data_IF_793605561795
#
_entry.id   IF_793605561795
#
_cell.length_a   1.000
_cell.length_b   1.000
_cell.length_c   1.000
_cell.angle_alpha   90.00
_cell.angle_beta   90.00
_cell.angle_gamma   90.00
#
_symmetry.space_group_name_H-M   'P 1'
#
loop_
_entity.id
_entity.type
_entity.pdbx_description
1 polymer ?
#
# COMPACT_ATOMS: atom_id res chain seq x y z
N UNK A 1 -5.21 -6.62 -35.23
CA UNK A 1 -6.53 -6.19 -34.29
C UNK A 1 -5.57 -5.30 -33.25
N UNK A 2 -6.18 -4.14 -32.91
CA UNK A 2 -5.66 -2.80 -32.37
C UNK A 2 -5.33 -3.44 -30.36
N UNK A 3 -4.58 -3.07 -30.15
CA UNK A 3 -4.18 -2.93 -29.03
C UNK A 3 -4.66 -2.20 -27.58
N UNK A 4 -6.11 -2.29 -26.95
CA UNK A 4 -6.62 -1.28 -26.71
C UNK A 4 -5.73 -0.38 -25.66
N UNK A 5 -5.29 0.65 -25.82
CA UNK A 5 -4.43 1.37 -24.75
C UNK A 5 -5.00 1.22 -23.56
N UNK A 6 -4.00 1.18 -22.27
CA UNK A 6 -4.06 1.24 -20.82
C UNK A 6 -5.00 2.86 -20.82
N UNK A 7 -6.03 2.40 -19.89
CA UNK A 7 -6.83 2.95 -19.56
C UNK A 7 -6.55 3.06 -18.34
N UNK A 8 -7.09 4.64 -17.34
CA UNK A 8 -6.91 4.89 -15.80
C UNK A 8 -8.12 4.02 -15.12
N UNK A 9 -8.11 3.41 -14.38
CA UNK A 9 -8.38 2.71 -13.76
C UNK A 9 -10.29 3.24 -13.08
N UNK A 10 -10.22 4.41 -12.98
CA UNK A 10 -11.65 5.22 -12.66
C UNK A 10 -12.49 5.21 -13.74
N UNK A 11 -11.71 5.28 -14.72
CA UNK A 11 -12.45 5.12 -15.93
C UNK A 11 -13.16 4.13 -17.12
N UNK A 12 -12.26 2.88 -16.03
CA UNK A 12 -12.88 1.67 -16.80
C UNK A 12 -14.60 1.68 -16.39
N UNK A 13 -15.36 0.75 -17.40
CA UNK A 13 -16.45 0.55 -17.15
C UNK A 13 -16.51 -0.90 -16.80
N UNK A 14 -17.74 -1.51 -16.13
CA UNK A 14 -17.49 -2.55 -15.31
C UNK A 14 -18.03 -3.60 -15.44
N UNK A 15 -17.69 -3.92 -16.64
CA UNK A 15 -17.31 -5.21 -17.14
C UNK A 15 -15.53 -5.33 -17.05
N UNK A 16 -15.37 -4.09 -17.44
CA UNK A 16 -13.86 -4.20 -17.39
C UNK A 16 -12.88 -4.07 -15.94
N UNK A 17 -13.56 -3.51 -15.42
CA UNK A 17 -13.40 -4.05 -13.70
C UNK A 17 -13.59 -5.10 -13.23
N UNK A 18 -14.71 -5.68 -13.53
CA UNK A 18 -14.80 -7.05 -13.34
C UNK A 18 -13.84 -7.60 -13.73
N UNK A 19 -13.45 -7.74 -14.77
CA UNK A 19 -12.43 -8.65 -15.28
C UNK A 19 -11.20 -8.52 -14.46
N UNK A 20 -10.86 -7.29 -14.55
CA UNK A 20 -9.45 -6.88 -13.50
C UNK A 20 -9.48 -7.40 -12.26
N UNK A 21 -10.63 -7.24 -11.52
CA UNK A 21 -10.59 -7.82 -10.35
C UNK A 21 -10.29 -9.78 -10.31
N UNK A 22 -10.75 -10.10 -11.45
CA UNK A 22 -10.23 -11.46 -11.70
C UNK A 22 -9.03 -12.14 -12.19
N UNK A 23 -8.20 -11.38 -12.68
CA UNK A 23 -7.22 -11.09 -13.46
C UNK A 23 -6.59 -11.29 -12.07
N UNK A 24 -5.37 -12.44 -11.88
CA UNK A 24 -4.01 -13.21 -11.25
C UNK A 24 -3.41 -12.49 -11.58
N UNK A 25 -3.08 -12.32 -13.24
CA UNK A 25 -1.28 -12.08 -13.18
C UNK A 25 -0.96 -10.93 -12.82
N UNK A 26 -1.55 -10.10 -12.32
CA UNK A 26 -0.94 -8.78 -11.98
C UNK A 26 -1.91 -8.53 -10.47
N UNK A 27 -1.10 -9.58 -9.42
CA UNK A 27 -1.97 -9.06 -8.00
C UNK A 27 -1.98 -8.06 -7.52
N UNK A 28 -1.33 -6.54 -7.88
CA UNK A 28 -1.51 -5.68 -7.22
C UNK A 28 -2.48 -4.69 -7.66
N UNK A 29 -2.65 -4.68 -9.09
CA UNK A 29 -3.69 -4.24 -9.94
C UNK A 29 -4.83 -4.77 -9.77
N UNK A 30 -5.39 -6.30 -9.99
CA UNK A 30 -6.44 -7.00 -9.03
C UNK A 30 -6.96 -6.36 -7.86
N UNK A 31 -6.37 -6.46 -7.15
CA UNK A 31 -6.45 -5.94 -5.54
C UNK A 31 -6.81 -3.99 -5.50
N UNK A 32 -6.55 -3.81 -6.57
CA UNK A 32 -6.81 -1.63 -6.95
C UNK A 32 -8.24 -2.07 -7.30
N UNK A 33 -7.97 -2.80 -8.54
CA UNK A 33 -9.64 -2.99 -9.00
C UNK A 33 -10.65 -3.75 -7.93
N UNK A 34 -10.54 -4.16 -6.90
CA UNK A 34 -10.94 -4.79 -5.95
C UNK A 34 -11.73 -3.85 -4.64
N UNK A 35 -10.73 -3.11 -4.67
CA UNK A 35 -11.16 -1.65 -3.86
C UNK A 35 -11.80 -0.88 -4.42
N UNK A 36 -11.35 -0.45 -5.46
CA UNK A 36 -12.64 0.29 -6.62
C UNK A 36 -13.89 -0.01 -7.07
N UNK A 37 -14.19 -1.46 -7.05
CA UNK A 37 -15.13 -1.76 -7.11
C UNK A 37 -15.90 -1.56 -5.77
N UNK A 38 -15.56 -1.89 -4.55
CA UNK A 38 -15.94 -2.04 -3.64
C UNK A 38 -16.21 0.12 -3.15
N UNK A 39 -16.21 0.57 -3.67
CA UNK A 39 -16.09 2.11 -3.43
C UNK A 39 -15.22 1.99 -2.83
N UNK A 40 -13.92 1.84 -2.38
CA UNK A 40 -12.99 1.98 -1.07
C UNK A 40 -12.16 3.14 -2.17
N UNK A 41 -11.44 3.82 -1.51
CA UNK A 41 -10.97 5.28 -2.12
C UNK A 41 -9.43 4.68 -2.20
N UNK A 42 -9.10 4.87 -3.61
CA UNK A 42 -7.87 4.07 -4.25
C UNK A 42 -7.67 5.12 -5.36
N UNK A 43 -6.36 5.30 -5.74
CA UNK A 43 -5.56 5.73 -6.48
C UNK A 43 -6.25 5.95 -7.99
N UNK A 44 -6.16 6.33 -8.37
CA UNK A 44 -6.62 6.60 -10.13
C UNK A 44 -5.06 5.62 -10.68
N UNK A 45 -4.70 4.93 -11.42
CA UNK A 45 -4.32 4.45 -11.79
C UNK A 45 -4.33 3.44 -13.35
N UNK A 46 -3.26 3.17 -14.31
CA UNK A 46 -3.18 2.16 -15.23
C UNK A 46 -1.88 1.45 -15.41
N UNK A 47 -2.50 0.26 -15.51
CA UNK A 47 -1.56 -1.63 -16.01
C UNK A 47 -1.02 -0.88 -17.02
N UNK A 48 0.29 -0.86 -17.00
CA UNK A 48 0.85 -1.26 -18.84
C UNK A 48 1.78 -2.75 -18.64
N UNK A 49 1.00 -3.83 -19.46
CA UNK A 49 1.65 -5.28 -19.59
C UNK A 49 2.72 -4.87 -20.04
N UNK A 50 3.65 -6.27 -19.61
CA UNK A 50 5.13 -6.25 -20.48
C UNK A 50 4.79 -6.21 -22.23
N UNK A 51 5.87 -5.99 -23.04
CA UNK A 51 5.53 -5.73 -24.18
C UNK A 51 5.40 -4.87 -24.56
N UNK A 52 4.39 -3.67 -24.04
CA UNK A 52 3.91 -2.41 -23.80
C UNK A 52 5.47 -1.68 -24.63
N UNK A 53 4.78 -1.08 -25.77
CA UNK A 53 5.62 -0.04 -26.70
C UNK A 53 6.28 1.04 -25.92
N UNK A 54 7.61 1.85 -25.59
CA UNK A 54 7.51 2.91 -25.65
C UNK A 54 6.25 4.77 -25.92
N UNK A 55 5.98 3.96 -26.93
CA UNK A 55 4.57 5.17 -27.40
C UNK A 55 3.56 5.15 -26.61
N UNK A 56 3.17 3.62 -26.39
CA UNK A 56 1.76 3.54 -25.78
C UNK A 56 2.02 3.75 -24.21
N UNK A 57 3.26 3.29 -23.43
CA UNK A 57 3.43 4.48 -22.31
C UNK A 57 3.55 5.67 -22.05
N UNK A 58 3.52 6.16 -23.25
CA UNK A 58 3.90 8.00 -23.29
C UNK A 58 2.18 7.87 -23.15
N UNK A 59 1.34 7.63 -24.08
CA UNK A 59 -0.14 7.86 -24.16
C UNK A 59 -0.68 7.41 -22.72
N UNK A 60 -0.30 6.20 -22.52
CA UNK A 60 -0.87 6.08 -20.97
C UNK A 60 -0.61 7.07 -19.70
N UNK A 61 0.57 7.54 -19.58
CA UNK A 61 0.90 8.58 -18.88
C UNK A 61 0.50 9.53 -18.64
N UNK A 62 -0.10 10.47 -20.37
CA UNK A 62 -0.63 11.40 -20.65
C UNK A 62 -1.79 11.35 -20.18
N UNK A 63 -2.60 9.94 -20.49
CA UNK A 63 -4.34 10.24 -20.12
C UNK A 63 -4.53 10.00 -18.59
N UNK A 64 -3.43 9.50 -18.17
CA UNK A 64 -3.33 9.22 -16.51
C UNK A 64 -3.34 10.97 -15.89
N UNK A 65 -2.29 11.43 -16.74
CA UNK A 65 -2.32 13.11 -16.35
C UNK A 65 -2.83 13.73 -16.28
N UNK A 66 -4.08 13.81 -17.71
CA UNK A 66 -4.91 14.58 -17.87
C UNK A 66 -6.30 14.20 -16.82
N UNK A 67 -6.40 12.98 -16.70
CA UNK A 67 -7.74 12.53 -15.65
C UNK A 67 -7.18 13.23 -13.77
N UNK A 68 -5.59 12.90 -13.83
CA UNK A 68 -5.72 13.25 -12.35
C UNK A 68 -5.20 14.70 -12.13
N UNK A 69 -5.15 15.91 -13.23
CA UNK A 69 -4.52 16.83 -13.37
C UNK A 69 -2.79 17.06 -12.33
N UNK A 70 -1.97 16.14 -12.96
CA UNK A 70 -0.96 16.19 -12.60
C UNK A 70 0.16 16.10 -13.75
N UNK A 71 1.36 16.85 -12.81
CA UNK A 71 2.76 17.13 -14.19
C UNK A 71 3.49 15.71 -13.51
N UNK A 72 3.16 14.90 -12.68
CA UNK A 72 3.64 13.54 -12.00
C UNK A 72 3.16 12.33 -11.61
N UNK A 73 4.20 11.17 -11.81
CA UNK A 73 3.08 10.22 -11.83
C UNK A 73 4.00 9.22 -10.78
N UNK A 74 3.16 8.30 -10.01
CA UNK A 74 3.89 7.47 -9.71
C UNK A 74 4.15 6.00 -10.22
N UNK A 75 5.46 5.30 -10.08
CA UNK A 75 5.28 4.22 -10.92
C UNK A 75 5.70 3.02 -9.70
N UNK A 76 5.14 1.91 -10.18
CA UNK A 76 4.77 0.92 -9.32
C UNK A 76 5.04 -0.20 -10.09
N UNK A 77 5.92 -1.67 -9.63
CA UNK A 77 5.90 -3.11 -10.76
C UNK A 77 4.68 -3.98 -9.99
N UNK A 78 4.32 -4.63 -10.57
CA UNK A 78 3.29 -6.04 -10.74
C UNK A 78 4.22 -7.15 -11.15
N UNK A 79 3.29 -8.43 -10.80
CA UNK A 79 3.51 -9.59 -11.28
C UNK A 79 4.92 -10.15 -11.46
N UNK A 80 5.51 -11.07 -12.58
CA UNK A 80 6.57 -11.78 -12.80
C UNK A 80 7.46 -12.37 -12.05
N UNK A 81 8.28 -12.97 -12.21
CA UNK A 81 9.31 -13.30 -10.56
C UNK A 81 9.66 -12.67 -9.92
N UNK A 82 9.67 -12.56 -8.30
CA UNK A 82 10.82 -11.81 -8.19
C UNK A 82 12.13 -11.93 -7.96
N UNK A 83 12.90 -11.11 -8.68
CA UNK A 83 14.05 -11.23 -8.87
C UNK A 83 14.83 -10.24 -7.27
N UNK A 84 16.23 -10.63 -7.21
CA UNK A 84 16.78 -10.27 -5.54
C UNK A 84 16.69 -8.65 -5.69
N UNK A 85 16.45 -8.11 -6.84
CA UNK A 85 16.31 -6.50 -7.21
C UNK A 85 14.82 -6.04 -6.81
N UNK A 86 14.28 -5.75 -6.35
CA UNK A 86 12.91 -5.43 -5.93
C UNK A 86 12.99 -3.67 -6.16
N UNK A 87 12.22 -3.37 -7.49
CA UNK A 87 11.89 -2.10 -7.52
C UNK A 87 10.88 -1.58 -6.52
N UNK A 88 11.55 -0.60 -5.88
CA UNK A 88 10.98 0.10 -4.76
C UNK A 88 10.06 1.16 -5.46
N UNK A 89 8.68 0.70 -5.27
CA UNK A 89 7.14 1.62 -5.94
C UNK A 89 7.03 2.67 -4.39
N UNK A 90 6.31 4.16 -4.94
CA UNK A 90 5.98 4.40 -3.83
C UNK A 90 6.53 6.46 -4.33
N UNK A 91 7.96 6.14 -4.98
CA UNK A 91 8.36 7.42 -5.85
C UNK A 91 7.32 7.88 -6.71
N UNK A 92 7.51 9.15 -7.15
CA UNK A 92 6.91 10.02 -7.98
C UNK A 92 7.71 10.75 -8.77
N UNK A 93 7.41 10.55 -10.23
CA UNK A 93 8.59 11.28 -11.13
C UNK A 93 8.11 12.06 -12.07
N UNK A 94 8.31 13.14 -13.32
CA UNK A 94 7.71 14.14 -14.28
C UNK A 94 7.51 12.99 -15.32
N UNK A 95 5.83 13.47 -15.59
CA UNK A 95 6.25 12.33 -16.97
C UNK A 95 7.03 11.89 -17.99
N UNK A 96 7.98 13.12 -18.58
CA UNK A 96 9.16 12.73 -19.29
C UNK A 96 9.95 12.03 -18.86
N UNK A 97 10.00 11.01 -17.50
CA UNK A 97 11.18 10.64 -17.12
C UNK A 97 10.02 8.70 -17.06
N UNK A 98 8.77 9.20 -17.13
CA UNK A 98 8.12 7.51 -16.98
C UNK A 98 8.33 6.30 -17.93
N UNK A 99 8.70 6.91 -19.16
CA UNK A 99 8.96 5.77 -20.41
C UNK A 99 10.68 4.97 -19.87
N UNK A 100 11.47 6.26 -19.43
CA UNK A 100 12.94 5.44 -19.29
C UNK A 100 13.02 4.33 -18.78
N UNK A 101 12.14 4.89 -17.29
CA UNK A 101 11.79 4.32 -15.75
C UNK A 101 11.09 2.86 -16.17
N UNK A 102 9.74 3.11 -16.91
CA UNK A 102 9.06 1.98 -17.16
C UNK A 102 9.78 0.54 -17.78
N UNK A 103 10.94 0.95 -18.82
CA UNK A 103 11.38 0.18 -19.63
C UNK A 103 12.12 -0.86 -19.47
N UNK A 104 12.95 -0.46 -18.03
CA UNK A 104 13.57 -1.71 -17.64
C UNK A 104 12.64 -2.74 -17.03
N UNK A 105 11.49 -2.10 -16.51
CA UNK A 105 10.84 -3.36 -15.18
C UNK A 105 9.51 -4.10 -16.56
N UNK A 106 9.60 -3.60 -17.48
CA UNK A 106 8.63 -4.34 -18.70
C UNK A 106 9.64 -5.33 -19.46
N UNK A 107 11.26 -4.96 -20.01
CA UNK A 107 11.67 -5.83 -20.51
C UNK A 107 11.84 -6.71 -19.23
N UNK A 108 11.97 -6.92 -18.15
CA UNK A 108 12.55 -7.83 -17.25
C UNK A 108 10.92 -8.97 -16.89
N UNK A 109 9.84 -8.56 -18.00
CA UNK A 109 8.68 -9.60 -18.24
C UNK A 109 7.72 -8.69 -16.54
N UNK A 110 8.13 -7.52 -16.36
CA UNK A 110 6.54 -7.43 -14.93
C UNK A 110 5.84 -6.07 -15.94
N UNK A 111 4.74 -6.13 -15.23
CA UNK A 111 3.86 -4.98 -15.69
C UNK A 111 4.05 -3.95 -14.62
N UNK A 112 4.18 -2.48 -15.22
CA UNK A 112 3.97 -1.12 -14.91
C UNK A 112 2.65 -0.55 -14.59
N UNK A 113 2.29 -0.44 -13.11
CA UNK A 113 1.10 0.05 -12.72
C UNK A 113 1.79 2.22 -12.97
N UNK A 114 1.29 2.38 -13.28
CA UNK A 114 1.22 4.36 -13.02
C UNK A 114 0.43 5.00 -12.53
N UNK A 115 0.18 5.22 -11.64
CA UNK A 115 -0.35 5.70 -11.10
C UNK A 115 -0.38 7.46 -10.34
N UNK A 116 -1.66 8.16 -9.78
CA UNK A 116 -2.03 9.31 -9.91
C UNK A 116 -0.49 9.10 -8.35
N UNK A 117 0.01 11.15 -8.06
CA UNK A 117 0.86 10.95 -7.20
C UNK A 117 0.42 10.90 -5.66
N UNK A 118 1.65 10.50 -4.70
CA UNK A 118 1.07 11.01 -3.23
C UNK A 118 2.31 11.39 -2.52
N UNK A 119 2.13 11.95 -1.85
CA UNK A 119 3.19 13.04 -0.83
C UNK A 119 2.96 12.07 0.44
N UNK A 120 4.56 11.31 0.66
CA UNK A 120 4.78 10.31 1.41
C UNK A 120 5.43 11.41 3.11
N UNK A 121 5.59 12.46 2.28
CA UNK A 121 5.91 13.40 3.75
C UNK A 121 4.34 14.32 4.41
N UNK A 122 3.30 14.04 4.12
CA UNK A 122 2.05 14.63 4.02
C UNK A 122 0.93 13.89 4.96
N UNK A 123 1.43 12.47 5.18
CA UNK A 123 0.77 11.64 5.92
C UNK A 123 0.63 11.69 7.17
N UNK A 124 -0.85 11.77 7.72
CA UNK A 124 -1.16 12.51 9.12
C UNK A 124 -1.69 10.84 9.86
N UNK A 125 -2.05 9.94 8.61
CA UNK A 125 -2.06 8.82 9.32
C UNK A 125 -1.86 7.53 8.61
N UNK A 126 -1.06 6.58 9.16
CA UNK A 126 -1.36 5.26 8.15
C UNK A 126 -1.28 4.49 9.21
N UNK A 127 -2.16 2.87 8.16
CA UNK A 127 -2.30 2.27 9.43
C UNK A 127 -2.08 1.01 8.35
N UNK A 128 -1.96 -0.08 9.11
CA UNK A 128 -1.69 -1.25 8.12
C UNK A 128 -2.90 -1.64 9.35
N UNK A 129 -3.68 -2.95 8.10
CA UNK A 129 -4.77 -3.63 8.55
C UNK A 129 -4.30 -5.08 8.47
N UNK A 130 -4.39 -5.62 9.31
CA UNK A 130 -4.50 -7.32 9.32
C UNK A 130 -5.70 -7.92 10.25
N UNK A 131 -6.49 -9.18 8.94
CA UNK A 131 -7.34 -9.70 9.47
C UNK A 131 -6.84 -11.13 9.03
N UNK A 132 -6.51 -12.10 10.25
CA UNK A 132 -6.22 -13.41 10.68
C UNK A 132 -7.92 -14.57 10.81
N UNK A 133 -7.90 -15.26 10.49
CA UNK A 133 -8.90 -16.60 10.98
C UNK A 133 -8.29 -17.46 10.61
N UNK A 134 -8.52 -18.71 11.95
CA UNK A 134 -8.13 -20.49 11.60
C UNK A 134 -8.88 -20.94 10.29
N UNK A 135 -9.73 -20.52 9.89
CA UNK A 135 -10.65 -21.18 9.01
C UNK A 135 -11.88 -20.62 8.36
N UNK A 136 -12.48 -21.28 7.45
CA UNK A 136 -13.97 -20.74 7.36
C UNK A 136 -15.16 -21.24 8.49
N UNK A 137 -15.52 -20.27 8.84
CA UNK A 137 -16.77 -20.46 10.30
C UNK A 137 -16.19 -20.24 11.77
N UNK A 138 -14.82 -20.49 11.59
CA UNK A 138 -13.94 -20.46 12.84
C UNK A 138 -13.64 -18.17 12.94
N UNK A 139 -13.92 -17.92 14.10
CA UNK A 139 -13.62 -16.50 14.46
C UNK A 139 -12.02 -16.04 14.77
N UNK A 140 -11.89 -14.94 13.78
CA UNK A 140 -11.10 -14.66 13.35
C UNK A 140 -10.60 -13.19 14.18
N UNK A 141 -9.36 -12.80 13.89
CA UNK A 141 -8.85 -11.49 14.66
C UNK A 141 -8.79 -10.29 13.82
N UNK A 142 -8.80 -9.04 13.99
CA UNK A 142 -8.74 -7.67 13.27
C UNK A 142 -7.17 -7.23 14.16
N UNK A 143 -6.40 -7.03 13.60
CA UNK A 143 -5.14 -6.19 14.12
C UNK A 143 -4.84 -4.92 13.06
N UNK A 144 -4.80 -3.78 13.62
CA UNK A 144 -4.65 -2.43 13.54
C UNK A 144 -3.07 -2.10 13.77
N UNK A 145 -2.57 -1.11 13.00
CA UNK A 145 -0.46 -1.08 13.50
C UNK A 145 -0.76 0.65 13.13
N UNK A 146 -0.64 1.31 13.77
CA UNK A 146 -0.87 2.57 13.11
C UNK A 146 0.15 3.38 13.57
N UNK A 147 0.81 4.59 12.47
CA UNK A 147 1.85 5.96 12.67
C UNK A 147 1.28 6.41 12.46
N UNK A 148 1.37 7.33 13.08
CA UNK A 148 0.82 8.85 12.98
C UNK A 148 1.86 10.17 12.02
N UNK A 149 0.69 11.47 11.76
CA UNK A 149 1.65 12.40 10.94
C UNK A 149 3.77 12.20 10.47
N UNK A 150 3.60 12.36 9.38
CA UNK A 150 5.23 11.92 9.17
C UNK A 150 5.84 10.56 8.25
N UNK A 151 4.72 9.55 8.58
CA UNK A 151 5.32 8.03 8.25
C UNK A 151 4.16 7.58 7.54
N UNK A 152 5.07 6.43 6.83
CA UNK A 152 4.30 5.86 5.59
C UNK A 152 4.05 4.79 5.55
N UNK A 153 3.47 4.11 5.22
CA UNK A 153 2.91 2.26 5.07
C UNK A 153 4.04 1.41 5.07
N UNK A 154 5.42 1.98 4.04
CA UNK A 154 6.30 1.17 3.97
C UNK A 154 7.24 0.93 5.74
N UNK A 155 6.41 2.22 6.38
CA UNK A 155 7.65 2.46 7.69
C UNK A 155 7.17 1.06 8.18
N UNK A 156 5.77 0.23 8.46
CA UNK A 156 4.99 -0.78 9.06
C UNK A 156 5.74 -1.99 8.72
N UNK A 157 5.76 -2.11 7.27
CA UNK A 157 5.77 -3.36 6.53
C UNK A 157 6.87 -3.42 5.56
N UNK A 158 7.94 -2.61 5.74
CA UNK A 158 9.27 -2.49 5.53
C UNK A 158 10.40 -2.62 6.30
N UNK A 159 10.06 -1.30 7.10
CA UNK A 159 10.84 -0.42 7.70
C UNK A 159 11.37 -0.75 9.44
N UNK A 160 10.56 -1.65 9.32
CA UNK A 160 10.97 -2.02 11.01
C UNK A 160 10.74 -1.08 11.97
N UNK A 161 9.57 -0.21 11.62
CA UNK A 161 9.47 0.55 12.46
C UNK A 161 8.21 -0.06 13.19
N UNK A 162 8.73 0.25 15.04
CA UNK A 162 7.42 -0.12 15.68
C UNK A 162 6.00 0.46 15.37
N UNK A 163 4.66 0.02 15.23
CA UNK A 163 3.73 0.65 15.85
C UNK A 163 3.60 2.00 16.93
N UNK A 164 3.26 3.21 16.75
CA UNK A 164 2.70 3.88 17.76
C UNK A 164 1.64 3.34 18.59
N UNK A 165 0.69 2.76 17.69
CA UNK A 165 -0.56 2.31 18.51
C UNK A 165 -1.03 1.16 17.76
N UNK A 166 -1.40 0.42 18.81
CA UNK A 166 -2.12 -1.07 18.24
C UNK A 166 -3.48 -1.29 18.74
N UNK A 167 -4.61 -1.27 17.58
CA UNK A 167 -5.93 -1.40 18.06
C UNK A 167 -5.97 -2.84 17.60
N UNK A 168 -6.80 -3.52 18.87
CA UNK A 168 -6.92 -5.29 18.27
C UNK A 168 -8.38 -5.81 18.35
N UNK A 169 -8.92 -6.60 17.89
CA UNK A 169 -10.19 -7.18 18.15
C UNK A 169 -10.10 -8.63 18.22
N UNK A 170 -10.85 -9.29 18.41
CA UNK A 170 -10.63 -10.80 18.99
C UNK A 170 -12.09 -10.86 18.75
N UNK A 171 -12.34 -12.42 18.04
CA UNK A 171 -13.41 -13.24 18.01
C UNK A 171 -14.66 -12.86 16.74
N UNK A 172 -13.52 -12.15 15.78
CA UNK A 172 -13.87 -11.70 14.72
C UNK A 172 -14.95 -12.98 13.83
N UNK A 173 -16.21 -13.09 13.94
CA UNK A 173 -16.63 -13.75 12.71
C UNK A 173 -16.61 -12.96 11.10
N UNK A 174 -15.58 -13.47 10.14
CA UNK A 174 -16.00 -12.53 9.19
C UNK A 174 -16.98 -13.17 7.98
N UNK A 175 -17.51 -14.27 8.05
CA UNK A 175 -18.66 -15.10 7.63
C UNK A 175 -19.60 -14.32 7.49
N UNK A 176 -20.44 -13.28 9.16
CA UNK A 176 -21.48 -13.11 9.15
C UNK A 176 -20.75 -11.49 9.88
N UNK A 177 -21.49 -10.70 9.72
CA UNK A 177 -21.46 -9.02 9.79
C UNK A 177 -21.86 -8.75 11.20
N UNK A 178 -20.93 -8.53 12.12
CA UNK A 178 -21.38 -8.12 13.59
C UNK A 178 -21.05 -6.26 13.90
N UNK A 179 -21.15 -5.26 14.25
CA UNK A 179 -20.36 -3.92 14.40
C UNK A 179 -19.93 -4.06 15.84
N UNK A 180 -18.48 -4.21 15.78
CA UNK A 180 -17.79 -4.20 17.45
C UNK A 180 -18.17 -2.87 17.97
N UNK A 181 -18.52 -3.78 19.31
CA UNK A 181 -19.20 -2.38 20.44
C UNK A 181 -17.43 -1.66 21.14
N UNK A 182 -17.49 -0.21 21.22
CA UNK A 182 -16.27 -0.19 21.80
C UNK A 182 -15.80 -0.50 23.03
N UNK A 183 -15.84 -1.56 23.99
CA UNK A 183 -15.59 -2.13 25.05
C UNK A 183 -15.11 -3.29 24.52
N UNK A 184 -14.78 -3.66 23.11
CA UNK A 184 -14.06 -4.87 23.02
C UNK A 184 -13.20 -4.28 21.81
N UNK A 185 -12.60 -3.12 21.63
CA UNK A 185 -11.23 -2.71 20.92
C UNK A 185 -10.23 -2.80 22.16
N UNK A 186 -8.86 -3.52 22.06
CA UNK A 186 -7.96 -3.15 22.88
C UNK A 186 -7.11 -2.11 21.43
N UNK A 187 -6.98 -1.30 22.89
CA UNK A 187 -5.96 -0.68 22.16
C UNK A 187 -4.95 -0.12 22.71
N UNK A 188 -3.67 -0.02 22.45
CA UNK A 188 -2.36 -0.20 23.30
C UNK A 188 -1.45 1.05 22.72
N UNK A 189 -1.04 2.21 23.00
CA UNK A 189 -0.04 2.61 22.38
C UNK A 189 1.07 2.03 23.18
N UNK A 190 2.06 2.86 22.21
CA UNK A 190 3.64 2.26 23.02
C UNK A 190 4.14 3.87 23.78
N UNK A 191 4.58 3.21 24.68
CA UNK A 191 4.73 4.48 25.79
C UNK A 191 6.15 4.00 25.91
N UNK A 192 7.29 3.05 25.43
CA UNK A 192 8.51 3.02 25.64
C UNK A 192 9.26 4.34 25.94
N UNK A 193 10.18 5.11 26.83
CA UNK A 193 10.90 6.20 26.51
C UNK A 193 11.51 6.09 25.70
N UNK A 194 12.06 7.29 25.00
CA UNK A 194 12.81 7.21 23.32
C UNK A 194 12.57 6.27 22.12
N UNK A 195 10.84 5.74 22.46
CA UNK A 195 10.61 4.76 21.20
C UNK A 195 10.33 5.95 19.96
N UNK A 196 9.77 6.67 20.22
CA UNK A 196 9.58 7.77 19.33
C UNK A 196 11.03 8.41 18.69
N UNK A 197 11.77 9.04 19.36
CA UNK A 197 12.86 9.47 18.62
C UNK A 197 13.99 8.20 17.70
N UNK A 198 13.53 7.20 18.16
CA UNK A 198 13.92 5.84 17.66
C UNK A 198 13.50 5.88 16.33
N UNK A 199 12.48 5.96 16.55
CA UNK A 199 11.30 5.84 15.50
C UNK A 199 11.46 6.95 14.30
N UNK A 200 11.62 7.73 14.44
CA UNK A 200 12.08 9.19 13.91
C UNK A 200 13.45 8.81 13.34
N UNK A 201 14.56 8.92 14.03
CA UNK A 201 15.80 8.57 13.61
C UNK A 201 15.39 7.43 12.15
N UNK A 202 14.97 6.09 12.32
CA UNK A 202 15.00 5.54 11.56
C UNK A 202 14.34 5.51 9.98
N UNK A 203 13.52 6.32 10.56
CA UNK A 203 12.79 6.96 9.31
C UNK A 203 13.29 7.75 8.43
N UNK A 204 14.07 8.68 9.10
CA UNK A 204 15.09 9.64 9.03
C UNK A 204 15.95 8.92 7.84
N UNK A 205 16.89 7.94 8.41
CA UNK A 205 18.09 7.37 7.74
C UNK A 205 17.24 6.95 6.54
N UNK A 206 16.21 6.08 6.31
CA UNK A 206 15.06 5.35 5.73
C UNK A 206 15.39 6.50 4.14
N UNK A 207 14.22 7.72 4.75
CA UNK A 207 14.47 8.86 3.48
C UNK A 207 15.53 9.45 2.89
N UNK A 208 16.52 9.65 3.83
CA UNK A 208 17.80 10.05 3.21
C UNK A 208 18.39 8.74 2.12
N UNK A 209 18.19 7.67 2.30
CA UNK A 209 19.14 6.61 1.80
C UNK A 209 18.17 5.96 0.53
N UNK A 210 17.08 5.98 0.77
CA UNK A 210 16.07 5.21 -0.33
C UNK A 210 14.88 6.15 -1.20
N UNK A 211 14.73 7.15 -0.48
CA UNK A 211 13.77 8.42 -1.30
C UNK A 211 14.45 9.30 -1.51
N UNK A 212 15.17 10.30 -1.00
CA UNK A 212 15.97 11.09 -1.28
C UNK A 212 17.00 10.98 -2.10
N UNK A 213 17.53 10.30 -2.40
CA UNK A 213 18.79 9.78 -3.11
C UNK A 213 17.62 9.11 -3.94
N UNK A 214 17.22 9.00 -4.16
CA UNK A 214 16.49 8.28 -5.60
C UNK A 214 15.39 9.39 -6.34
N UNK A 215 14.81 10.16 -5.62
CA UNK A 215 14.38 11.35 -6.33
C UNK A 215 15.23 12.07 -6.87
N UNK A 216 16.90 12.67 -6.41
CA UNK A 216 17.48 13.37 -6.99
C UNK A 216 17.55 14.58 -6.26
N UNK A 217 17.52 14.13 -4.61
CA UNK A 217 17.08 15.00 -3.96
C UNK A 217 18.39 15.72 -2.49
N UNK A 218 19.35 14.93 -2.82
CA UNK A 218 20.51 15.13 -2.28
C UNK A 218 21.41 15.42 -2.44
N UNK A 219 22.51 16.27 -2.21
CA UNK A 219 23.81 16.46 -2.62
C UNK A 219 24.51 15.97 -1.88
N UNK A 220 25.76 14.96 -1.45
CA UNK A 220 26.49 14.64 -0.47
C UNK A 220 25.78 13.15 0.07
N UNK A 221 26.30 13.07 1.53
CA UNK A 221 26.53 11.27 2.37
C UNK A 221 25.16 11.80 2.44
N UNK A 222 24.32 10.58 2.60
CA UNK A 222 22.85 10.37 3.15
C UNK A 222 22.87 10.21 4.64
N UNK A 223 22.49 10.93 4.91
CA UNK A 223 22.06 10.58 6.91
C UNK A 223 21.09 11.50 7.30
N UNK A 224 20.24 11.03 8.42
CA UNK A 224 19.17 11.25 8.76
C UNK A 224 19.61 12.83 9.36
N UNK A 225 20.26 13.49 9.84
CA UNK A 225 20.43 14.92 9.62
C UNK A 225 20.10 15.81 8.35
N UNK A 226 20.79 15.27 6.91
CA UNK A 226 20.42 15.81 5.84
C UNK A 226 18.74 15.67 5.70
N UNK A 227 18.08 14.54 5.76
CA UNK A 227 16.86 14.31 5.37
C UNK A 227 15.97 15.36 6.70
N UNK A 228 16.38 15.30 7.96
CA UNK A 228 15.32 16.61 8.61
C UNK A 228 16.20 17.95 8.18
N UNK A 229 17.27 18.34 7.87
CA UNK A 229 17.20 19.72 7.18
C UNK A 229 16.17 19.88 5.99
N UNK A 230 16.08 18.73 5.19
CA UNK A 230 15.74 19.13 4.11
C UNK A 230 13.97 18.46 4.31
N UNK A 231 13.65 18.22 5.07
CA UNK A 231 12.13 18.32 5.00
C UNK A 231 11.87 19.23 5.86
N UNK A 232 12.72 19.87 6.67
CA UNK A 232 12.26 21.42 7.66
C UNK A 232 12.39 22.26 6.92
N UNK A 233 13.26 22.59 5.73
CA UNK A 233 13.69 23.64 4.79
C UNK A 233 12.12 23.90 3.59
N UNK A 234 11.57 22.53 3.66
CA UNK A 234 10.62 22.30 3.11
C UNK A 234 9.19 22.41 3.55
N UNK A 235 8.90 23.00 5.01
CA UNK A 235 7.87 22.66 5.79
C UNK A 235 6.97 21.48 5.76
N UNK A 236 8.04 20.50 5.71
CA UNK A 236 7.51 19.08 5.92
C UNK A 236 7.49 18.79 7.47
N UNK A 237 6.80 19.74 8.22
CA UNK A 237 7.37 19.76 9.92
C UNK A 237 6.10 18.32 10.73
N UNK A 238 5.03 17.28 9.77
CA UNK A 238 4.37 16.48 10.26
C UNK A 238 5.25 15.71 11.34
N UNK A 239 6.59 15.73 10.47
CA UNK A 239 7.09 14.27 11.20
C UNK A 239 7.79 14.79 12.85
N UNK A 240 7.60 16.23 12.90
CA UNK A 240 8.20 16.91 13.78
C UNK A 240 7.24 17.13 15.23
N UNK A 241 5.92 17.25 14.66
CA UNK A 241 5.10 17.78 15.72
C UNK A 241 4.28 17.03 16.78
N UNK A 242 3.41 17.47 17.78
CA UNK A 242 2.91 16.32 18.61
C UNK A 242 1.80 15.63 17.58
N UNK A 243 1.92 13.82 17.93
CA UNK A 243 1.74 12.46 16.92
C UNK A 243 -0.02 12.47 17.97
N UNK A 244 -1.10 12.84 17.84
CA UNK A 244 -2.57 12.45 18.67
C UNK A 244 -2.74 10.97 17.55
N UNK A 245 -2.02 10.14 17.50
CA UNK A 245 -2.24 8.80 16.64
C UNK A 245 -2.95 7.94 17.29
N UNK A 246 -3.23 8.10 18.50
CA UNK A 246 -3.91 7.35 19.28
C UNK A 246 -5.92 7.54 18.67
N UNK A 247 -5.86 8.83 19.28
CA UNK A 247 -7.70 9.57 18.71
C UNK A 247 -7.46 9.53 17.57
N UNK A 248 -6.56 9.69 16.58
CA UNK A 248 -6.68 9.13 15.19
C UNK A 248 -7.55 7.91 14.70
N UNK A 249 -6.24 7.17 15.15
CA UNK A 249 -7.09 5.68 14.96
C UNK A 249 -8.27 5.23 15.98
N UNK A 250 -8.25 5.52 16.58
CA UNK A 250 -9.87 5.14 17.51
C UNK A 250 -11.02 5.89 16.62
N UNK A 251 -10.72 7.24 16.23
CA UNK A 251 -11.71 7.45 15.39
C UNK A 251 -12.37 7.32 14.33
N UNK A 252 -10.98 6.27 13.59
CA UNK A 252 -11.28 5.12 12.53
C UNK A 252 -11.75 3.97 12.37
N UNK A 253 -11.34 3.63 13.73
CA UNK A 253 -11.51 1.96 14.00
C UNK A 253 -12.65 1.16 13.88
N UNK A 254 -14.14 1.87 13.82
CA UNK A 254 -15.07 1.60 13.50
C UNK A 254 -15.16 1.55 11.93
N UNK A 255 -14.74 2.55 11.04
CA UNK A 255 -14.89 2.15 9.75
C UNK A 255 -14.13 1.61 9.55
N UNK A 256 -12.89 1.20 9.57
CA UNK A 256 -12.07 0.39 9.01
C UNK A 256 -11.49 -0.86 9.50
N UNK A 257 -13.07 -1.27 10.59
CA UNK A 257 -13.26 -2.79 10.19
C UNK A 257 -14.69 -2.72 9.64
N UNK A 258 -15.26 -2.02 9.21
CA UNK A 258 -16.30 -2.31 7.93
C UNK A 258 -15.64 -2.47 7.09
N UNK A 259 -14.91 -1.58 6.47
CA UNK A 259 -14.22 -1.66 4.96
C UNK A 259 -13.00 -3.17 4.89
N UNK A 260 -12.10 -3.42 6.17
CA UNK A 260 -12.10 -5.01 6.41
C UNK A 260 -13.05 -6.10 6.16
N UNK A 261 -14.08 -5.90 6.58
CA UNK A 261 -14.98 -7.10 7.13
C UNK A 261 -15.36 -7.26 5.55
N UNK A 262 -15.97 -6.07 4.29
CA UNK A 262 -16.04 -5.89 3.17
C UNK A 262 -14.77 -6.54 2.48
N UNK A 263 -14.15 -6.19 2.92
CA UNK A 263 -12.54 -6.82 1.80
C UNK A 263 -12.59 -8.01 2.03
N UNK A 264 -12.86 -8.72 3.32
CA UNK A 264 -12.81 -10.13 3.37
C UNK A 264 -13.77 -10.79 2.95
N UNK A 265 -14.94 -10.68 2.75
CA UNK A 265 -16.34 -11.29 2.03
C UNK A 265 -16.16 -10.86 0.60
N UNK A 266 -15.41 -9.99 -0.03
CA UNK A 266 -14.98 -9.89 -1.07
C UNK A 266 -14.17 -11.17 -1.97
N UNK A 267 -13.61 -11.49 -1.04
CA UNK A 267 -12.24 -12.65 -1.00
C UNK A 267 -13.00 -14.15 -2.27
N UNK A 268 -12.92 -13.82 -3.56
CA UNK A 268 -12.76 -15.18 -4.13
C UNK A 268 -12.28 -16.87 -3.40
N UNK A 269 -11.07 -16.50 -2.56
CA UNK A 269 -10.54 -17.15 -1.66
C UNK A 269 -11.65 -17.15 -0.15
N UNK A 270 -12.50 -18.30 -0.52
CA UNK A 270 -13.01 -18.69 0.94
C UNK A 270 -12.16 -18.92 2.06
N UNK A 271 -10.82 -19.67 1.99
CA UNK A 271 -10.31 -20.08 2.93
C UNK A 271 -9.19 -19.59 3.40
N UNK A 272 -8.97 -18.29 2.94
CA UNK A 272 -7.47 -17.30 3.27
C UNK A 272 -6.89 -17.34 5.06
N UNK A 273 -6.49 -17.48 5.21
CA UNK A 273 -5.99 -17.54 6.60
C UNK A 273 -5.24 -16.13 7.47
N UNK A 274 -4.83 -15.34 6.48
CA UNK A 274 -4.10 -13.76 6.42
C UNK A 274 -4.62 -13.30 5.57
N UNK A 275 -5.37 -12.17 5.39
CA UNK A 275 -5.43 -10.39 4.82
C UNK A 275 -4.60 -9.59 5.49
N UNK A 276 -4.26 -8.70 4.51
CA UNK A 276 -3.72 -7.51 4.94
C UNK A 276 -3.72 -6.54 3.77
N UNK A 277 -3.84 -5.50 4.68
CA UNK A 277 -4.61 -3.80 3.87
C UNK A 277 -3.46 -2.82 4.25
N UNK A 278 -3.52 -1.56 3.95
CA UNK A 278 -2.76 -0.29 4.29
C UNK A 278 -3.95 0.73 3.74
N UNK A 279 -4.11 1.64 4.93
CA UNK A 279 -4.57 2.40 4.78
C UNK A 279 -4.23 4.05 5.02
N UNK A 280 -3.93 4.84 4.24
CA UNK A 280 -3.04 6.21 4.15
C UNK A 280 -4.38 7.35 5.18
N UNK A 281 -4.03 8.60 5.38
CA UNK A 281 -4.42 10.08 5.30
C UNK A 281 -3.98 10.62 4.64
N UNK A 282 -3.98 11.36 4.13
CA UNK A 282 -3.19 13.04 3.74
C UNK A 282 -3.10 14.05 3.93
N UNK A 283 -2.94 15.22 4.11
CA UNK A 283 -2.83 16.38 4.40
C UNK A 283 -4.14 17.01 4.20
N UNK A 284 -4.08 17.31 2.66
CA UNK A 284 -5.68 17.22 2.17
C UNK A 284 -6.49 16.08 2.54
N UNK A 285 -7.99 16.08 2.66
CA UNK A 285 -8.90 15.31 3.02
C UNK A 285 -9.04 14.06 2.39
N UNK A 286 -7.65 13.75 1.34
CA UNK A 286 -7.86 12.66 0.40
C UNK A 286 -7.30 11.04 1.82
N UNK A 287 -8.01 10.18 1.77
CA UNK A 287 -7.32 8.81 2.17
C UNK A 287 -7.64 8.08 0.96
N UNK A 288 -6.91 6.66 1.14
CA UNK A 288 -6.29 5.69 0.22
C UNK A 288 -6.52 4.42 0.93
N UNK A 289 -6.70 3.16 0.69
CA UNK A 289 -6.56 2.27 0.57
C UNK A 289 -5.29 1.91 -0.78
N UNK A 290 -4.46 0.76 0.14
CA UNK A 290 -3.09 0.20 -1.02
C UNK A 290 -3.62 -0.68 -1.86
N UNK A 291 -2.70 -1.90 -1.52
CA UNK A 291 -3.01 -3.18 -1.92
C UNK A 291 -3.66 -3.67 -1.14
N UNK A 292 -4.19 -4.85 -1.47
CA UNK A 292 -4.70 -6.07 -0.52
C UNK A 292 -3.60 -7.34 -0.63
N UNK A 293 -3.25 -7.85 0.59
CA UNK A 293 -2.18 -9.21 0.25
C UNK A 293 -2.96 -9.93 1.09
N UNK A 294 -3.12 -11.28 0.23
CA UNK A 294 -3.18 -12.70 0.96
C UNK A 294 -1.73 -13.47 1.14
N UNK A 295 -1.68 -13.48 2.33
CA UNK A 295 -0.70 -13.97 3.21
C UNK A 295 -0.31 -15.07 2.96
N UNK A 296 -1.05 -16.37 2.19
CA UNK A 296 -1.39 -17.63 1.80
C UNK A 296 -0.42 -17.86 0.71
N UNK A 297 -0.97 -17.01 -0.54
CA UNK A 297 -0.77 -16.52 -1.56
C UNK A 297 0.72 -16.24 -1.76
N UNK A 298 1.04 -15.14 -1.19
CA UNK A 298 2.34 -14.29 -1.12
C UNK A 298 3.43 -14.74 -0.77
N UNK A 299 3.42 -15.58 0.37
CA UNK A 299 4.21 -16.83 1.24
C UNK A 299 3.93 -17.84 0.48
N UNK A 300 3.14 -18.72 -0.18
CA UNK A 300 3.44 -20.05 -0.67
C UNK A 300 3.98 -20.09 -1.78
N UNK A 301 4.08 -18.93 -2.72
CA UNK A 301 5.24 -18.69 -3.80
C UNK A 301 6.68 -19.18 -3.96
N UNK A 302 6.52 -18.80 -2.31
CA UNK A 302 8.45 -18.77 -1.56
C UNK A 302 8.79 -20.82 -1.41
N UNK A 303 7.21 -20.95 -0.19
CA UNK A 303 7.73 -21.96 -0.15
C UNK A 303 8.61 -23.47 -1.25
N UNK A 304 9.48 -23.63 -0.80
CA UNK A 304 9.80 -25.14 -1.77
C UNK A 304 9.01 -25.99 -1.41
N UNK A 305 8.77 -26.23 -2.60
CA UNK A 305 7.40 -27.96 -2.85
C UNK A 305 7.27 -29.04 -1.78
N UNK A 306 8.70 -29.28 -1.09
CA UNK A 306 8.48 -30.20 -0.20
C UNK A 306 7.87 -29.84 1.01
N UNK A 307 7.79 -28.53 1.58
CA UNK A 307 6.86 -28.08 2.87
C UNK A 307 5.18 -28.19 2.56
N UNK A 308 4.68 -27.69 1.14
CA UNK A 308 3.38 -27.92 1.31
C UNK A 308 2.46 -29.26 1.63
N UNK A 309 3.42 -30.76 1.41
CA UNK A 309 3.19 -31.43 1.19
C UNK A 309 2.84 -32.21 2.86
N UNK A 310 3.62 -31.77 3.47
CA UNK A 310 3.75 -32.25 5.07
C UNK A 310 2.63 -30.88 5.75
N UNK A 311 2.12 -29.88 5.49
CA UNK A 311 0.92 -29.11 6.46
C UNK A 311 -0.15 -29.62 5.61
N UNK A 312 0.04 -30.44 4.33
CA UNK A 312 -1.24 -30.82 3.98
C UNK A 312 -1.75 -31.83 4.38
N UNK A 313 -1.06 -32.70 5.24
CA UNK A 313 -0.59 -34.29 5.70
C UNK A 313 -0.94 -33.68 7.20
N UNK A 314 -1.42 -33.02 7.63
CA UNK A 314 -1.60 -32.55 9.27
C UNK A 314 -2.67 -31.92 9.53
#
# INVERSE_FOLDING_TARGET
>A
MAIPLPRPLHALATNELTAATKDRRWPKWQTMALLHSLKLPVLNACLIPPGTSAATVRTAAHALTAATCTATLMIRSDGGVEKKQYYRGGNTFPVVEIPPRAAGLLADCRAVILAEPTNRFTNRLTVLIRMDRPGPGRPGCLTMEALGPGYDVADLTRGQIPPQVTAHLDDVDFDRYQPPRWHEWKISGDHCPGGEDARRRRRLERLATQTLTDGGHLDGAAGAEHAEAWLRERGFLHLFGPQPTCEALAKRARRLFEDAFFLALAQSNRNWHCLATAFSVFDEPRSIYWDLVDGERKYAATAPAAARNEERAA
#
